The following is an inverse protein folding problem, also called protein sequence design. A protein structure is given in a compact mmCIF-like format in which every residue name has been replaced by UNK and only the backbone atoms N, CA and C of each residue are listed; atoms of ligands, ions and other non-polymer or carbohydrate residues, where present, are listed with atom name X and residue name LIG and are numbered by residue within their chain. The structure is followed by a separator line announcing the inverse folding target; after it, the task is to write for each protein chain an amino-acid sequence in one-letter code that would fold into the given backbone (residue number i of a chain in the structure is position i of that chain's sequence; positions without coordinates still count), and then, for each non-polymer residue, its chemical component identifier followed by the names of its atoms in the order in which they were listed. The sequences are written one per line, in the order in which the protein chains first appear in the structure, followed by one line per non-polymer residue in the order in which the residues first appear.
data_IF_162225960344
#
_entry.id   IF_162225960344
#
_cell.length_a   1.000
_cell.length_b   1.000
_cell.length_c   1.000
_cell.angle_alpha   90.00
_cell.angle_beta   90.00
_cell.angle_gamma   90.00
#
_symmetry.space_group_name_H-M   'P 1'
#
loop_
_entity.id
_entity.type
_entity.pdbx_description
1 polymer ?
#
# COMPACT_ATOMS: atom_id res chain seq x y z
N UNK A 1 37.31 -0.35 -3.79
CA UNK A 1 36.50 -1.42 -3.66
C UNK A 1 37.32 -3.13 -2.85
N UNK A 2 37.69 -3.28 -2.66
CA UNK A 2 38.65 -4.81 -2.13
C UNK A 2 37.63 -6.55 -2.91
N UNK A 3 38.25 -6.43 -4.16
CA UNK A 3 36.66 -7.91 -4.29
C UNK A 3 37.32 -9.48 -3.22
N UNK A 4 36.10 -9.64 -2.78
CA UNK A 4 35.90 -10.43 -1.86
C UNK A 4 36.44 -12.16 -3.14
N UNK A 5 37.10 -12.28 -2.86
CA UNK A 5 38.29 -13.22 -3.61
C UNK A 5 37.46 -14.37 -2.26
N UNK A 6 36.70 -15.41 -3.18
CA UNK A 6 36.60 -17.00 -2.51
C UNK A 6 37.71 -17.41 -2.05
N UNK A 7 37.78 -18.22 -0.76
CA UNK A 7 39.07 -19.25 -0.44
C UNK A 7 38.81 -20.83 -0.96
N UNK A 8 39.93 -21.19 -1.60
CA UNK A 8 39.84 -22.68 -1.74
C UNK A 8 39.55 -23.19 -0.52
N UNK A 9 38.43 -23.97 -0.11
CA UNK A 9 38.13 -24.72 1.13
C UNK A 9 37.06 -24.08 1.65
N UNK A 10 36.13 -25.14 2.10
CA UNK A 10 35.55 -24.83 3.43
C UNK A 10 33.71 -23.95 3.10
N UNK A 11 32.99 -23.98 3.42
CA UNK A 11 31.86 -23.51 3.31
C UNK A 11 32.18 -22.31 2.70
N UNK A 12 31.28 -21.61 1.42
CA UNK A 12 31.49 -20.61 0.91
C UNK A 12 30.81 -19.48 1.92
N UNK A 13 31.41 -18.41 1.87
CA UNK A 13 30.65 -17.47 2.69
C UNK A 13 29.17 -16.48 1.89
N UNK A 14 28.97 -16.24 2.77
CA UNK A 14 27.64 -15.43 2.73
C UNK A 14 27.90 -14.08 1.54
N UNK A 15 27.30 -13.87 0.79
CA UNK A 15 26.97 -12.26 0.21
C UNK A 15 26.96 -11.56 0.57
N UNK A 16 27.31 -9.94 0.73
CA UNK A 16 27.37 -9.45 1.85
C UNK A 16 25.89 -8.91 1.81
N UNK A 17 25.08 -9.32 0.45
CA UNK A 17 24.09 -8.16 0.61
C UNK A 17 22.99 -9.43 1.72
N UNK A 18 23.35 -10.68 1.40
CA UNK A 18 22.30 -12.10 2.20
C UNK A 18 22.53 -12.13 3.61
N UNK A 19 23.65 -11.32 4.02
CA UNK A 19 24.10 -11.27 5.46
C UNK A 19 23.69 -10.31 6.10
N UNK A 20 22.95 -11.09 7.21
CA UNK A 20 21.98 -9.80 8.66
C UNK A 20 23.53 -9.30 9.31
N UNK A 21 23.38 -8.05 9.13
CA UNK A 21 24.40 -7.10 9.74
C UNK A 21 23.80 -6.14 10.49
N UNK A 22 22.48 -5.65 9.83
CA UNK A 22 21.82 -4.58 10.69
C UNK A 22 21.09 -4.77 11.75
N UNK A 23 21.02 -4.29 13.00
CA UNK A 23 19.91 -4.14 14.39
C UNK A 23 19.14 -3.10 14.02
N UNK A 24 17.45 -3.76 14.15
CA UNK A 24 16.56 -2.52 14.37
C UNK A 24 15.78 -2.99 15.60
N UNK A 25 16.50 -2.28 16.41
CA UNK A 25 15.49 -2.87 18.17
C UNK A 25 14.66 -1.53 18.33
N UNK A 26 13.32 -2.12 19.61
CA UNK A 26 12.54 -1.34 19.91
C UNK A 26 12.17 -1.66 21.09
N UNK A 27 11.32 -0.70 21.94
CA UNK A 27 11.25 -1.26 23.39
C UNK A 27 10.13 -1.70 23.24
N UNK A 28 9.32 -2.68 23.95
CA UNK A 28 8.14 -3.07 24.32
C UNK A 28 7.62 -3.23 25.69
N UNK A 29 6.28 -3.08 25.98
CA UNK A 29 6.19 -3.16 27.43
C UNK A 29 5.61 -4.88 27.64
N UNK A 30 5.93 -5.22 28.78
CA UNK A 30 5.94 -6.98 29.65
C UNK A 30 4.48 -7.14 29.04
N UNK A 31 3.38 -6.76 28.31
CA UNK A 31 2.51 -6.88 27.99
C UNK A 31 2.70 -7.76 26.45
N UNK A 32 3.55 -6.87 25.97
CA UNK A 32 3.54 -6.88 24.80
C UNK A 32 4.71 -8.06 24.08
N UNK A 33 5.42 -8.06 25.10
CA UNK A 33 6.48 -8.95 24.86
C UNK A 33 6.00 -10.13 25.37
N UNK A 34 5.59 -10.50 26.46
CA UNK A 34 4.71 -12.20 26.22
C UNK A 34 3.98 -12.13 25.31
N UNK A 35 3.22 -11.39 24.98
CA UNK A 35 2.52 -11.73 23.60
C UNK A 35 3.22 -12.14 22.10
N UNK A 36 4.17 -11.43 22.15
CA UNK A 36 5.01 -11.60 20.92
C UNK A 36 6.09 -13.43 21.24
N UNK A 37 6.44 -13.09 22.67
CA UNK A 37 6.87 -14.56 23.13
C UNK A 37 5.93 -15.67 22.82
N UNK A 38 4.83 -15.77 23.13
CA UNK A 38 3.99 -16.64 22.98
C UNK A 38 3.58 -16.98 21.17
N UNK A 39 3.42 -16.05 20.42
CA UNK A 39 3.00 -16.17 19.07
C UNK A 39 4.60 -16.72 18.53
N UNK A 40 5.73 -16.34 18.52
CA UNK A 40 7.17 -17.03 18.19
C UNK A 40 6.88 -18.71 18.66
N UNK A 41 6.31 -18.82 20.02
CA UNK A 41 6.28 -20.67 20.39
C UNK A 41 5.08 -21.26 19.39
N UNK A 42 4.45 -20.46 19.02
CA UNK A 42 3.23 -21.13 18.52
C UNK A 42 3.79 -21.24 16.90
N UNK A 43 4.74 -20.44 16.66
CA UNK A 43 5.46 -20.93 15.11
C UNK A 43 6.35 -21.80 14.94
N UNK A 44 6.97 -21.79 16.27
CA UNK A 44 7.91 -22.81 16.32
C UNK A 44 9.34 -21.99 16.03
N UNK A 45 9.34 -20.85 15.70
CA UNK A 45 10.31 -19.91 15.58
C UNK A 45 10.99 -19.61 16.75
N UNK A 46 12.36 -18.72 17.16
CA UNK A 46 12.96 -17.75 17.98
C UNK A 46 12.30 -16.71 17.56
N UNK A 47 12.25 -15.49 18.97
CA UNK A 47 11.41 -14.80 18.90
C UNK A 47 12.21 -13.59 17.91
N UNK A 48 13.59 -13.59 17.57
CA UNK A 48 14.22 -13.02 16.63
C UNK A 48 14.16 -13.16 14.88
N UNK A 49 13.51 -14.52 14.60
CA UNK A 49 13.38 -15.11 13.59
C UNK A 49 11.95 -14.44 13.62
N UNK A 50 11.09 -15.17 14.27
CA UNK A 50 9.65 -14.52 14.30
C UNK A 50 9.15 -12.96 14.18
N UNK A 51 10.39 -11.60 14.85
CA UNK A 51 9.62 -10.76 14.87
C UNK A 51 9.95 -10.18 13.00
N UNK A 52 11.55 -10.43 13.41
CA UNK A 52 12.11 -10.24 11.28
C UNK A 52 10.87 -10.58 10.64
N UNK A 53 10.31 -11.73 10.25
CA UNK A 53 9.49 -12.35 8.83
C UNK A 53 8.34 -10.98 8.95
N UNK A 54 7.26 -11.67 10.76
CA UNK A 54 6.71 -10.57 11.15
C UNK A 54 7.00 -9.06 10.38
N UNK A 55 8.03 -8.15 10.69
CA UNK A 55 8.39 -6.81 10.59
C UNK A 55 8.62 -6.65 8.82
N UNK A 56 9.31 -7.96 7.95
CA UNK A 56 9.58 -7.73 6.85
C UNK A 56 8.41 -8.20 5.57
N UNK A 57 7.41 -8.58 6.58
CA UNK A 57 5.78 -9.11 6.23
C UNK A 57 5.40 -7.99 6.15
N UNK A 58 5.61 -7.54 7.06
CA UNK A 58 4.18 -6.41 7.37
C UNK A 58 3.84 -5.28 6.41
N UNK A 59 2.52 -5.26 6.03
CA UNK A 59 1.68 -4.85 4.89
C UNK A 59 1.53 -3.60 5.44
N UNK A 60 2.65 -2.19 5.50
CA UNK A 60 2.17 -1.07 5.79
C UNK A 60 1.03 -0.27 4.94
N UNK A 61 0.21 -0.25 5.38
CA UNK A 61 -0.92 1.03 4.84
C UNK A 61 -0.58 2.38 4.67
N UNK A 62 -0.02 2.86 4.29
CA UNK A 62 0.26 4.30 4.17
C UNK A 62 -0.85 5.04 4.66
N UNK A 63 -0.84 6.40 4.94
CA UNK A 63 -1.75 7.04 5.95
C UNK A 63 -1.67 7.76 4.00
N UNK A 64 -3.41 8.57 3.18
CA UNK A 64 -3.35 9.20 2.51
C UNK A 64 -2.16 9.83 2.16
N UNK A 65 -1.54 9.74 0.69
CA UNK A 65 -0.45 10.71 0.42
C UNK A 65 -0.84 11.58 -0.22
N UNK A 66 -0.11 12.86 -0.05
CA UNK A 66 -0.64 14.13 -0.92
C UNK A 66 -0.73 13.91 -2.41
N UNK A 67 -0.46 13.02 -3.30
CA UNK A 67 -0.98 12.62 -4.43
C UNK A 67 -2.26 11.87 -4.69
N UNK A 68 -2.70 11.27 -3.73
CA UNK A 68 -4.14 10.41 -3.42
C UNK A 68 -4.85 11.63 -2.82
N UNK A 69 -4.77 12.19 -2.23
CA UNK A 69 -5.38 13.75 -2.02
C UNK A 69 -5.90 14.42 -2.70
N UNK A 70 -4.74 15.04 -3.53
CA UNK A 70 -5.00 15.17 -4.62
C UNK A 70 -6.03 14.42 -5.68
N UNK A 71 -5.89 13.61 -5.83
CA UNK A 71 -6.73 12.56 -7.08
C UNK A 71 -8.21 12.79 -6.20
N UNK A 72 -8.38 12.39 -5.10
CA UNK A 72 -9.51 12.23 -4.39
C UNK A 72 -10.35 13.67 -5.17
N UNK A 73 -9.44 14.81 -4.90
CA UNK A 73 -9.97 15.65 -4.68
C UNK A 73 -10.60 16.36 -6.33
N UNK A 74 -9.45 15.88 -7.09
CA UNK A 74 -10.22 15.83 -8.87
C UNK A 74 -11.25 15.24 -8.81
N UNK A 75 -11.27 13.69 -8.37
CA UNK A 75 -12.86 13.18 -8.77
C UNK A 75 -14.16 13.71 -8.12
N UNK A 76 -13.93 14.23 -7.04
CA UNK A 76 -14.79 15.42 -6.35
C UNK A 76 -14.82 16.14 -7.19
N UNK A 77 -14.32 17.00 -7.91
CA UNK A 77 -14.84 18.03 -8.86
C UNK A 77 -15.30 17.40 -10.02
N UNK A 78 -15.68 16.25 -10.66
CA UNK A 78 -15.68 15.75 -11.78
C UNK A 78 -17.59 15.81 -11.25
N UNK A 79 -18.32 15.53 -10.26
CA UNK A 79 -19.39 15.94 -9.37
C UNK A 79 -19.97 17.23 -10.26
N UNK A 80 -19.22 18.27 -9.85
CA UNK A 80 -19.70 19.86 -10.28
C UNK A 80 -20.04 19.33 -11.88
N UNK A 81 -18.94 19.02 -12.90
CA UNK A 81 -19.25 18.13 -14.19
C UNK A 81 -20.38 17.70 -14.71
N UNK A 82 -20.87 16.90 -13.51
CA UNK A 82 -21.62 15.99 -14.21
C UNK A 82 -23.14 16.95 -13.04
N UNK A 83 -23.48 17.69 -12.71
CA UNK A 83 -24.19 18.14 -12.07
C UNK A 83 -24.34 19.15 -13.39
N UNK A 84 -23.71 20.11 -13.82
CA UNK A 84 -23.76 20.77 -15.26
C UNK A 84 -24.09 19.83 -16.34
N UNK A 85 -23.72 18.79 -16.92
CA UNK A 85 -24.60 18.04 -17.53
C UNK A 85 -25.89 17.93 -17.50
N UNK A 86 -26.53 16.99 -16.21
CA UNK A 86 -27.77 17.16 -15.42
C UNK A 86 -28.48 18.11 -15.71
N UNK A 87 -28.37 19.40 -15.41
CA UNK A 87 -28.74 20.99 -15.72
C UNK A 87 -29.29 21.40 -17.45
N UNK A 88 -28.20 20.87 -18.21
CA UNK A 88 -27.94 20.87 -19.38
C UNK A 88 -29.19 20.02 -20.75
N UNK A 89 -28.92 18.72 -20.14
CA UNK A 89 -30.24 18.03 -20.32
C UNK A 89 -31.08 18.29 -19.78
N UNK A 90 -31.61 18.79 -19.01
CA UNK A 90 -32.96 18.91 -18.74
C UNK A 90 -33.54 20.22 -19.20
N UNK A 91 -32.73 20.81 -19.80
CA UNK A 91 -33.08 22.67 -20.04
C UNK A 91 -33.22 21.86 -21.75
N UNK A 92 -32.48 21.41 -22.10
CA UNK A 92 -32.25 20.69 -23.70
C UNK A 92 -32.36 19.51 -24.29
N UNK A 93 -32.55 18.89 -23.58
CA UNK A 93 -32.76 17.20 -23.80
C UNK A 93 -31.17 16.62 -23.85
N UNK A 94 -31.22 14.28 -23.76
CA UNK A 94 -30.56 14.41 -23.18
C UNK A 94 -29.37 13.88 -24.59
N UNK A 95 -29.49 14.51 -25.57
CA UNK A 95 -28.81 13.99 -26.94
C UNK A 95 -28.18 15.25 -27.02
N UNK A 96 -28.26 16.01 -26.17
CA UNK A 96 -27.50 17.37 -26.43
C UNK A 96 -25.78 17.39 -25.71
N UNK A 97 -26.11 16.27 -24.60
CA UNK A 97 -24.98 15.82 -23.22
C UNK A 97 -24.64 14.50 -23.81
N UNK A 98 -25.27 13.83 -24.67
CA UNK A 98 -24.48 12.00 -24.84
C UNK A 98 -23.07 12.05 -24.59
N UNK A 99 -22.14 12.89 -25.68
CA UNK A 99 -20.98 12.86 -25.87
C UNK A 99 -20.25 12.99 -24.92
N UNK A 100 -20.66 14.43 -23.91
CA UNK A 100 -19.98 14.71 -22.94
C UNK A 100 -19.59 13.72 -22.01
N UNK A 101 -20.73 12.78 -21.70
CA UNK A 101 -21.27 12.08 -20.20
C UNK A 101 -20.33 10.81 -20.89
N UNK A 102 -20.42 10.14 -21.73
CA UNK A 102 -19.03 9.50 -22.35
C UNK A 102 -17.69 9.66 -21.81
N UNK A 103 -17.43 10.65 -22.28
CA UNK A 103 -16.18 11.36 -22.02
C UNK A 103 -16.01 11.77 -20.63
N UNK A 104 -17.02 12.22 -19.73
CA UNK A 104 -17.02 11.94 -17.99
C UNK A 104 -16.66 10.84 -17.81
N UNK A 105 -17.48 9.87 -17.87
CA UNK A 105 -17.32 8.97 -17.55
C UNK A 105 -15.82 8.01 -17.77
N UNK A 106 -15.26 8.17 -18.86
CA UNK A 106 -13.81 7.60 -18.91
C UNK A 106 -13.21 8.49 -17.86
N UNK A 107 -13.34 9.95 -18.07
CA UNK A 107 -12.30 10.88 -17.40
C UNK A 107 -11.91 10.25 -15.65
N UNK A 108 -13.90 10.15 -15.29
CA UNK A 108 -13.86 9.28 -13.40
C UNK A 108 -13.04 8.22 -13.64
N UNK A 109 -13.48 7.27 -14.70
CA UNK A 109 -12.42 5.54 -14.45
C UNK A 109 -10.83 5.97 -14.77
N UNK A 110 -10.05 6.86 -15.00
CA UNK A 110 -8.64 7.30 -15.28
C UNK A 110 -8.43 8.05 -14.40
N UNK A 111 -9.07 8.45 -13.21
CA UNK A 111 -9.32 9.57 -11.64
C UNK A 111 -9.17 8.13 -11.26
N UNK A 112 -10.20 7.59 -10.77
CA UNK A 112 -10.32 6.22 -10.13
C UNK A 112 -8.97 5.68 -10.18
N UNK A 113 -8.61 4.87 -11.51
CA UNK A 113 -7.37 3.94 -11.89
C UNK A 113 -6.19 4.64 -11.18
N UNK A 114 -5.96 5.83 -10.88
CA UNK A 114 -4.88 6.56 -10.87
C UNK A 114 -4.25 6.13 -8.81
N UNK A 115 -5.89 6.17 -8.20
CA UNK A 115 -5.56 6.25 -6.67
C UNK A 115 -5.25 4.60 -6.83
N UNK A 116 -3.91 4.56 -5.33
CA UNK A 116 -2.96 3.28 -5.11
C UNK A 116 -4.21 1.70 -4.64
N UNK A 117 -4.12 1.06 -5.37
CA UNK A 117 -4.78 -0.43 -4.67
C UNK A 117 -5.02 -0.24 -3.07
N UNK A 118 -4.13 -0.30 -2.41
CA UNK A 118 -4.21 0.11 -1.23
C UNK A 118 -6.06 0.68 -0.34
N UNK A 119 -6.55 1.56 -0.88
CA UNK A 119 -7.65 1.56 -1.51
C UNK A 119 -9.29 1.06 -1.47
N UNK A 120 -8.81 0.23 -2.83
CA UNK A 120 -9.87 -0.26 -3.78
C UNK A 120 -10.20 -1.68 -3.16
N UNK A 121 -9.24 -2.04 -2.26
CA UNK A 121 -9.82 -3.45 -1.76
C UNK A 121 -9.67 -3.69 -0.17
N UNK A 122 -10.07 -2.46 0.49
CA UNK A 122 -10.32 -2.22 1.70
C UNK A 122 -11.81 -3.21 2.00
N UNK A 123 -11.89 -4.93 2.04
CA UNK A 123 -12.35 -5.34 2.69
C UNK A 123 -12.84 -4.81 4.27
N UNK A 124 -12.88 -3.82 4.24
CA UNK A 124 -13.70 -3.39 5.85
C UNK A 124 -13.81 -4.27 7.27
N UNK A 125 -12.27 -4.82 7.73
CA UNK A 125 -12.33 -5.31 8.85
C UNK A 125 -12.81 -4.15 9.74
N UNK A 126 -13.88 -4.08 10.12
CA UNK A 126 -14.17 -3.18 11.03
C UNK A 126 -13.83 -4.13 12.68
N UNK A 127 -12.99 -3.64 13.04
CA UNK A 127 -12.62 -3.97 14.45
C UNK A 127 -13.66 -3.78 15.08
#
# INVERSE_FOLDING_TARGET
MTEIRNKSGGRPAKNRIDKQKRVVSTKLTELQYYAIKKRAGESGLPISEYVRQAVVSAEVIPRLNKQDADTIRKLAGEANNLNQLAHRANAGGFALVAVELVKLKNRIIEIINLLSDDWKNKKGKRI
#
